data_IF_485252263532
#
_entry.id   IF_485252263532
#
_cell.length_a   1.000
_cell.length_b   1.000
_cell.length_c   1.000
_cell.angle_alpha   90.00
_cell.angle_beta   90.00
_cell.angle_gamma   90.00
#
_symmetry.space_group_name_H-M   'P 1'
#
loop_
_entity.id
_entity.type
_entity.pdbx_description
1 polymer ?
#
# COMPACT_ATOMS: atom_id res chain seq x y z
N UNK A 1 8.72 -3.92 -28.24
CA UNK A 1 7.36 -3.98 -28.01
C UNK A 1 7.37 -4.26 -26.98
N UNK A 2 6.38 -3.24 -26.30
CA UNK A 2 5.50 -2.46 -25.14
C UNK A 2 5.09 -3.88 -24.45
N UNK A 3 5.89 -4.50 -23.37
CA UNK A 3 5.15 -5.38 -22.29
C UNK A 3 4.01 -5.01 -22.12
N UNK A 4 2.17 -6.17 -22.37
CA UNK A 4 1.24 -5.78 -21.78
C UNK A 4 1.80 -5.32 -20.22
N UNK A 5 0.39 -4.90 -19.68
CA UNK A 5 0.21 -4.23 -18.45
C UNK A 5 -1.12 -5.66 -17.52
N UNK A 6 -0.57 -6.44 -17.31
CA UNK A 6 -1.15 -7.95 -16.93
C UNK A 6 -1.92 -7.24 -15.11
N UNK A 7 -0.77 -6.91 -14.63
CA UNK A 7 -0.41 -6.85 -12.91
C UNK A 7 -0.26 -5.45 -12.63
N UNK A 8 -1.18 -4.82 -12.41
CA UNK A 8 -1.19 -3.76 -11.29
C UNK A 8 -0.89 -3.57 -9.53
N UNK A 9 0.06 -3.66 -8.74
CA UNK A 9 0.41 -2.94 -7.70
C UNK A 9 -0.12 -1.55 -7.47
N UNK A 10 -1.05 -1.42 -6.61
CA UNK A 10 -1.82 -0.93 -5.83
C UNK A 10 -0.72 -0.67 -4.45
N UNK A 11 -0.35 0.48 -4.05
CA UNK A 11 -0.07 0.40 -2.06
C UNK A 11 -0.48 1.16 -1.69
N UNK A 12 -1.46 1.06 -0.77
CA UNK A 12 -2.08 2.05 0.22
C UNK A 12 -1.94 1.80 1.54
N UNK A 13 -2.09 3.13 2.18
CA UNK A 13 -2.11 2.99 3.56
C UNK A 13 -3.56 3.60 4.10
N UNK A 14 -4.55 3.85 3.32
CA UNK A 14 -5.97 4.05 3.82
C UNK A 14 -6.09 5.18 3.59
N UNK A 15 -5.14 5.71 3.66
CA UNK A 15 -5.29 7.44 3.63
C UNK A 15 -6.01 8.27 2.41
N UNK A 16 -6.75 9.92 2.75
CA UNK A 16 -7.19 9.89 1.32
C UNK A 16 -6.36 10.84 0.27
N UNK A 17 -5.07 10.62 0.63
CA UNK A 17 -3.81 10.98 -0.30
C UNK A 17 -3.98 9.80 -1.44
N UNK A 18 -4.35 8.22 -0.86
CA UNK A 18 -3.77 7.03 -1.11
C UNK A 18 -5.33 6.69 -2.32
N UNK A 19 -6.39 7.57 -1.62
CA UNK A 19 -7.23 7.04 -2.60
C UNK A 19 -7.68 7.89 -4.05
N UNK A 20 -6.94 9.01 -4.01
CA UNK A 20 -6.36 9.12 -5.73
C UNK A 20 -5.23 8.39 -6.45
N UNK A 21 -4.42 7.91 -5.65
CA UNK A 21 -3.62 6.86 -6.48
C UNK A 21 -4.16 5.73 -6.55
N UNK A 22 -5.92 5.19 -6.12
CA UNK A 22 -6.13 3.84 -6.03
C UNK A 22 -7.49 4.24 -7.52
N UNK A 23 -7.97 5.89 -7.52
CA UNK A 23 -8.49 6.58 -9.10
C UNK A 23 -7.72 5.99 -10.28
N UNK A 24 -6.48 6.42 -10.18
CA UNK A 24 -5.45 6.41 -11.08
C UNK A 24 -5.21 4.82 -11.12
N UNK A 25 -5.14 4.17 -10.41
CA UNK A 25 -4.48 2.58 -10.41
C UNK A 25 -6.06 1.52 -10.94
N UNK A 26 -7.09 1.97 -10.85
CA UNK A 26 -8.30 1.74 -11.31
C UNK A 26 -8.80 1.80 -12.57
N UNK A 27 -8.50 3.17 -13.31
CA UNK A 27 -8.17 3.87 -14.82
C UNK A 27 -6.92 2.58 -15.52
N UNK A 28 -6.04 2.60 -14.70
CA UNK A 28 -5.20 2.14 -15.51
C UNK A 28 -5.44 0.56 -15.93
N UNK A 29 -6.22 -0.37 -14.28
CA UNK A 29 -6.47 -1.32 -14.76
C UNK A 29 -7.28 -1.72 -15.90
N UNK A 30 -8.60 -0.79 -15.74
CA UNK A 30 -9.78 -0.98 -16.87
C UNK A 30 -9.44 -0.77 -18.45
N UNK A 31 -8.23 0.15 -18.59
CA UNK A 31 -7.63 0.72 -19.81
C UNK A 31 -7.12 -0.36 -20.24
N UNK A 32 -6.40 -1.19 -19.43
CA UNK A 32 -5.32 -2.52 -19.95
C UNK A 32 -5.99 -3.79 -19.68
N UNK A 33 -7.16 -3.87 -19.24
CA UNK A 33 -8.07 -5.58 -18.82
C UNK A 33 -7.23 -6.19 -17.68
N UNK A 34 -6.16 -5.08 -16.88
CA UNK A 34 -5.56 -5.73 -15.98
C UNK A 34 -6.02 -5.91 -14.46
N UNK A 35 -5.41 -6.88 -13.59
CA UNK A 35 -5.91 -7.61 -12.28
C UNK A 35 -5.39 -6.24 -11.68
N UNK A 36 -5.85 -5.93 -10.11
CA UNK A 36 -5.53 -5.31 -9.19
C UNK A 36 -4.68 -5.96 -8.22
N UNK A 37 -3.50 -5.64 -7.85
CA UNK A 37 -2.78 -5.94 -6.34
C UNK A 37 -3.14 -4.97 -5.50
N UNK A 38 -4.00 -5.36 -4.72
CA UNK A 38 -4.21 -4.02 -3.61
C UNK A 38 -3.37 -4.48 -2.27
N UNK A 39 -1.94 -3.58 -1.86
CA UNK A 39 -1.17 -3.85 -1.01
C UNK A 39 -1.09 -2.44 -0.16
N UNK A 40 -1.64 -3.35 1.20
CA UNK A 40 -1.27 -2.84 2.51
C UNK A 40 -0.35 -3.31 3.44
N UNK A 41 0.82 -2.76 3.72
CA UNK A 41 1.92 -3.13 5.09
C UNK A 41 1.97 -2.79 6.54
N UNK A 42 1.78 -3.27 7.16
CA UNK A 42 1.34 -3.14 8.80
C UNK A 42 2.88 -3.25 9.19
N UNK A 43 3.55 -1.86 9.61
CA UNK A 43 4.74 -1.37 9.79
C UNK A 43 4.72 -1.95 12.09
N UNK A 44 5.80 -2.60 11.83
CA UNK A 44 5.87 -2.92 13.64
C UNK A 44 5.74 -1.40 14.42
N UNK A 45 4.75 -1.58 15.55
CA UNK A 45 4.94 -0.61 16.46
C UNK A 45 6.05 -1.08 17.16
N UNK A 46 7.40 0.34 16.89
CA UNK A 46 8.27 0.18 17.70
C UNK A 46 8.16 0.03 19.02
N UNK A 47 9.72 -1.57 19.41
CA UNK A 47 9.34 -1.94 20.96
C UNK A 47 9.59 -0.76 21.84
N UNK A 48 9.79 0.13 21.41
CA UNK A 48 10.19 1.44 22.92
C UNK A 48 8.91 2.01 22.89
N UNK A 49 8.07 2.19 22.58
CA UNK A 49 6.62 2.91 22.63
C UNK A 49 6.05 2.27 24.08
N UNK A 50 6.31 1.11 24.53
CA UNK A 50 5.94 0.26 25.49
C UNK A 50 6.93 -0.18 26.96
N UNK A 51 7.20 1.05 27.67
CA UNK A 51 8.12 0.69 28.75
C UNK A 51 8.63 -0.65 28.96
N UNK A 52 9.81 -0.80 29.57
CA UNK A 52 9.78 -2.39 30.06
C UNK A 52 9.34 -2.62 31.17
N UNK A 53 8.69 -1.43 32.15
CA UNK A 53 8.65 -1.69 33.37
C UNK A 53 6.97 -2.16 33.76
N UNK A 54 6.28 -1.77 32.89
CA UNK A 54 4.29 -2.18 33.55
C UNK A 54 4.13 -2.90 31.97
N UNK A 55 4.26 -3.86 31.47
CA UNK A 55 3.44 -5.19 31.00
C UNK A 55 3.58 -4.43 29.66
N UNK A 56 4.63 -3.85 29.19
CA UNK A 56 5.24 -3.25 27.88
C UNK A 56 4.69 -4.49 26.25
N UNK A 57 5.04 -6.06 26.74
CA UNK A 57 4.80 -6.83 25.52
C UNK A 57 3.18 -7.15 26.00
N UNK A 58 2.77 -7.06 26.54
CA UNK A 58 1.20 -7.14 26.95
C UNK A 58 0.64 -6.33 25.79
N UNK A 59 1.09 -4.84 26.38
CA UNK A 59 0.35 -3.66 25.33
C UNK A 59 0.83 -3.66 24.17
N UNK A 60 2.06 -3.89 23.95
CA UNK A 60 2.60 -4.30 22.10
C UNK A 60 1.74 -5.22 21.72
N UNK A 61 1.74 -6.12 21.83
CA UNK A 61 0.97 -7.34 21.85
C UNK A 61 -0.29 -6.94 21.41
N UNK A 62 -1.53 -6.39 22.15
CA UNK A 62 -2.78 -5.78 21.81
C UNK A 62 -2.44 -4.64 20.80
N UNK A 63 -1.89 -3.75 21.09
CA UNK A 63 -1.58 -2.36 19.88
C UNK A 63 -1.58 -3.27 18.32
N UNK A 64 -0.85 -4.37 18.21
CA UNK A 64 -0.46 -5.01 17.11
C UNK A 64 -1.87 -5.69 16.61
N UNK A 65 -2.33 -5.99 17.00
CA UNK A 65 -3.88 -6.86 17.11
C UNK A 65 -4.94 -5.75 16.75
N UNK A 66 -4.71 -5.34 17.06
CA UNK A 66 -5.62 -3.60 17.09
C UNK A 66 -5.33 -3.04 15.84
N UNK A 67 -4.35 -2.76 15.60
CA UNK A 67 -3.73 -2.32 14.19
C UNK A 67 -3.92 -3.35 13.05
N UNK A 68 -3.72 -4.91 13.19
CA UNK A 68 -4.05 -5.83 12.45
C UNK A 68 -5.65 -5.63 11.88
N UNK A 69 -6.60 -5.91 13.00
CA UNK A 69 -7.84 -5.80 12.81
C UNK A 69 -7.95 -4.35 11.77
N UNK A 70 -7.85 -3.55 12.16
CA UNK A 70 -8.47 -1.90 11.83
C UNK A 70 -7.65 -2.29 10.19
N UNK A 71 -7.27 -2.53 9.86
CA UNK A 71 -5.99 -3.26 8.39
C UNK A 71 -6.92 -3.87 7.60
N UNK A 72 -7.58 -5.37 8.47
CA UNK A 72 -7.90 -6.01 7.54
C UNK A 72 -9.85 -5.72 7.54
N UNK A 73 -10.29 -4.69 8.63
CA UNK A 73 -11.57 -4.39 8.04
C UNK A 73 -11.31 -3.14 6.88
N UNK A 74 -10.44 -2.29 6.78
CA UNK A 74 -10.16 -1.33 5.54
C UNK A 74 -10.10 -2.02 4.73
N UNK A 75 -9.55 -2.88 4.67
CA UNK A 75 -8.64 -3.88 3.44
C UNK A 75 -10.49 -4.59 2.66
N UNK A 76 -11.20 -4.84 3.65
CA UNK A 76 -12.30 -5.56 2.91
C UNK A 76 -12.87 -4.88 2.80
N UNK A 77 -12.74 -3.27 2.79
CA UNK A 77 -13.91 -2.42 2.57
C UNK A 77 -13.90 -2.14 1.07
N UNK A 78 -12.68 -1.75 0.89
CA UNK A 78 -11.77 -1.12 -0.29
C UNK A 78 -12.35 -2.51 -1.45
N UNK A 79 -11.89 -3.59 -0.70
CA UNK A 79 -12.00 -5.15 -1.49
C UNK A 79 -13.77 -5.10 -2.13
N UNK A 80 -14.36 -4.54 -1.37
CA UNK A 80 -15.87 -4.79 -1.67
C UNK A 80 -15.99 -3.57 -3.10
N UNK A 81 -15.57 -2.32 -2.58
CA UNK A 81 -15.64 -1.23 -3.49
C UNK A 81 -15.33 -1.59 -4.84
N UNK A 82 -14.19 -2.13 -4.52
CA UNK A 82 -13.61 -2.62 -5.82
C UNK A 82 -14.73 -3.82 -6.97
N UNK A 83 -14.75 -4.49 -5.78
CA UNK A 83 -15.78 -5.55 -6.67
C UNK A 83 -16.74 -5.17 -6.99
N UNK A 84 -17.47 -4.30 -6.77
CA UNK A 84 -18.83 -3.47 -7.09
C UNK A 84 -18.52 -2.65 -8.42
N UNK A 85 -17.61 -1.99 -8.41
CA UNK A 85 -16.81 -1.81 -9.02
C UNK A 85 -16.09 -2.28 -10.87
N UNK A 86 -16.43 -3.67 -10.25
CA UNK A 86 -16.08 -4.71 -11.74
C UNK A 86 -14.79 -4.93 -11.73
N UNK A 87 -14.15 -4.32 -10.94
CA UNK A 87 -12.44 -4.78 -10.87
C UNK A 87 -12.16 -6.08 -10.64
N UNK A 88 -11.04 -6.48 -10.84
CA UNK A 88 -10.56 -8.03 -10.76
C UNK A 88 -9.72 -7.28 -9.77
N UNK A 89 -9.10 -7.62 -8.86
CA UNK A 89 -8.89 -7.59 -7.40
C UNK A 89 -8.24 -8.52 -6.65
N UNK A 90 -7.24 -8.74 -6.31
CA UNK A 90 -6.55 -9.70 -4.84
C UNK A 90 -5.80 -8.88 -4.04
N UNK A 91 -6.48 -8.88 -2.41
CA UNK A 91 -5.63 -7.61 -1.59
C UNK A 91 -4.27 -9.38 -0.86
N UNK A 92 -3.52 -8.05 -0.35
CA UNK A 92 -2.09 -8.30 0.20
C UNK A 92 -1.67 -7.87 1.19
N UNK A 93 -1.96 -8.60 2.77
CA UNK A 93 -1.57 -7.69 3.62
C UNK A 93 -0.62 -8.28 3.98
N UNK A 94 0.51 -7.22 4.09
CA UNK A 94 1.72 -7.47 4.81
C UNK A 94 2.53 -7.05 6.17
N UNK A 95 3.00 -7.33 6.83
CA UNK A 95 3.68 -7.31 7.72
C UNK A 95 5.59 -6.43 7.34
N UNK A 96 5.97 -5.67 8.06
CA UNK A 96 7.25 -5.08 7.80
C UNK A 96 7.61 -3.91 7.30
N UNK A 97 8.92 -3.37 7.11
CA UNK A 97 8.84 -2.31 6.17
C UNK A 97 8.29 -1.81 5.56
N UNK A 98 7.59 -0.78 5.11
CA UNK A 98 6.39 -0.73 3.82
C UNK A 98 6.94 -1.02 2.45
N UNK A 99 8.21 0.26 1.99
CA UNK A 99 8.93 0.12 0.76
C UNK A 99 9.41 -1.20 0.69
N UNK A 100 9.85 -2.02 1.74
CA UNK A 100 10.71 -3.36 0.89
C UNK A 100 9.71 -4.02 0.74
N UNK A 101 8.31 -4.34 1.77
CA UNK A 101 7.54 -5.30 1.14
C UNK A 101 6.41 -4.62 -0.12
N UNK A 102 6.79 -3.36 -0.59
CA UNK A 102 5.61 -3.03 -1.48
C UNK A 102 7.08 -3.68 -2.59
N UNK A 103 7.99 -3.68 -2.90
CA UNK A 103 8.77 -4.07 -3.96
C UNK A 103 9.00 -5.31 -3.97
N UNK A 104 9.38 -6.07 -2.94
CA UNK A 104 9.25 -7.39 -2.81
C UNK A 104 8.06 -8.09 -3.43
N UNK A 105 6.36 -7.80 -2.97
CA UNK A 105 5.31 -8.07 -4.23
C UNK A 105 5.19 -7.59 -5.15
N UNK A 106 5.68 -6.52 -5.68
CA UNK A 106 5.68 -6.39 -6.87
C UNK A 106 6.47 -7.28 -7.85
N UNK A 107 7.48 -7.45 -7.14
CA UNK A 107 8.48 -8.64 -7.88
C UNK A 107 7.97 -10.12 -8.10
N UNK A 108 7.73 -10.52 -6.64
CA UNK A 108 7.23 -11.80 -6.32
C UNK A 108 6.02 -12.12 -7.54
N UNK A 109 4.83 -11.00 -7.24
CA UNK A 109 3.81 -11.71 -7.82
C UNK A 109 3.68 -10.77 -9.78
N UNK A 110 4.79 -10.74 -9.95
CA UNK A 110 5.37 -10.31 -11.42
C UNK A 110 4.16 -8.79 -12.00
N UNK A 111 4.31 -7.94 -11.34
CA UNK A 111 3.57 -6.48 -11.06
C UNK A 111 3.82 -6.00 -12.55
N UNK A 112 2.86 -5.47 -13.28
CA UNK A 112 3.77 -4.92 -14.62
C UNK A 112 4.16 -3.08 -13.92
N UNK A 113 3.59 -2.65 -13.38
CA UNK A 113 4.00 -1.21 -12.29
C UNK A 113 3.36 -1.48 -11.14
N UNK A 114 3.82 -0.26 -10.14
CA UNK A 114 3.75 -0.03 -9.04
C UNK A 114 2.81 1.11 -9.25
N UNK A 115 1.96 1.74 -8.79
CA UNK A 115 0.96 2.83 -7.95
C UNK A 115 1.01 3.40 -6.69
N UNK A 116 1.24 4.70 -6.77
CA UNK A 116 1.84 4.75 -5.16
C UNK A 116 1.54 6.23 -5.16
N UNK A 117 0.68 6.90 -4.25
CA UNK A 117 0.18 7.84 -3.86
C UNK A 117 1.91 8.59 -3.04
N UNK A 118 2.50 10.45 -3.97
CA UNK A 118 3.49 10.54 -3.12
C UNK A 118 3.31 10.89 -1.81
N UNK A 119 2.43 11.23 -1.02
CA UNK A 119 2.33 11.37 0.77
C UNK A 119 1.26 10.58 1.17
N UNK A 120 1.68 9.96 2.43
CA UNK A 120 1.38 9.22 3.08
C UNK A 120 0.18 10.02 4.30
N UNK A 121 -0.18 9.14 5.64
CA UNK A 121 -0.86 10.02 6.66
C UNK A 121 0.31 10.72 7.20
N UNK A 122 1.39 10.79 7.12
CA UNK A 122 1.88 12.37 7.77
C UNK A 122 1.90 13.55 7.35
N UNK A 123 1.31 13.91 5.82
CA UNK A 123 0.73 14.78 5.41
C UNK A 123 1.81 15.91 5.51
N UNK A 124 3.48 15.79 5.21
CA UNK A 124 4.77 16.59 4.65
C UNK A 124 4.08 17.17 3.53
N UNK A 125 4.82 18.23 3.41
CA UNK A 125 4.85 19.38 2.21
C UNK A 125 4.71 18.53 1.30
N UNK A 126 3.84 19.53 0.12
CA UNK A 126 3.10 19.58 -1.13
C UNK A 126 4.60 19.50 -2.33
N UNK A 127 5.49 19.77 -1.66
CA UNK A 127 7.19 20.09 -2.44
C UNK A 127 7.77 18.31 -2.24
N UNK A 128 7.55 17.96 -1.38
CA UNK A 128 8.38 16.64 -1.41
C UNK A 128 7.70 15.49 -1.56
N UNK A 129 8.36 14.01 -1.99
CA UNK A 129 7.71 12.90 -2.00
C UNK A 129 7.92 12.25 -0.52
N UNK A 130 6.46 11.73 -0.49
CA UNK A 130 6.98 10.88 1.27
C UNK A 130 8.11 10.02 0.70
N UNK A 131 8.38 9.07 2.29
CA UNK A 131 10.10 8.13 2.69
C UNK A 131 9.45 6.97 1.77
N UNK A 132 8.23 6.49 2.04
CA UNK A 132 7.80 5.01 1.51
C UNK A 132 7.79 5.50 0.10
N UNK A 133 7.00 6.48 -0.88
CA UNK A 133 7.14 6.40 -2.28
C UNK A 133 8.91 6.82 -2.95
N UNK A 134 9.76 7.63 -1.89
CA UNK A 134 10.81 7.87 -2.69
C UNK A 134 11.45 6.76 -2.47
N UNK A 135 11.78 5.68 -1.70
CA UNK A 135 12.32 4.68 -1.62
C UNK A 135 11.53 3.39 -2.74
N UNK A 136 10.32 3.34 -2.86
CA UNK A 136 9.42 2.39 -4.05
C UNK A 136 10.11 2.91 -5.30
N UNK A 137 10.16 4.15 -5.70
CA UNK A 137 10.66 4.67 -6.63
C UNK A 137 11.84 4.42 -7.55
N UNK A 138 12.68 4.22 -6.17
CA UNK A 138 14.08 3.92 -6.32
C UNK A 138 14.74 2.54 -6.38
N UNK A 139 14.06 1.61 -5.56
CA UNK A 139 14.42 0.46 -5.56
C UNK A 139 13.57 -0.32 -6.59
N UNK A 140 12.38 0.13 -6.98
CA UNK A 140 11.47 -0.98 -7.59
C UNK A 140 12.34 -1.18 -8.97
N UNK A 141 12.16 -2.33 -9.65
CA UNK A 141 12.43 -3.04 -10.90
C UNK A 141 11.23 -3.19 -12.06
N UNK A 142 10.30 -2.59 -11.93
CA UNK A 142 9.16 -2.23 -12.85
C UNK A 142 8.61 -0.33 -12.97
N UNK A 143 8.23 -0.07 -13.51
CA UNK A 143 7.33 1.08 -13.66
C UNK A 143 6.97 1.39 -12.24
N UNK A 144 6.83 2.52 -11.71
CA UNK A 144 6.16 3.67 -10.62
C UNK A 144 5.63 4.60 -11.23
N UNK A 145 3.91 4.87 -10.84
CA UNK A 145 3.15 5.82 -11.27
C UNK A 145 3.26 6.28 -9.74
N UNK A 146 3.28 7.56 -9.76
CA UNK A 146 3.43 8.41 -8.23
C UNK A 146 2.07 9.08 -8.85
N UNK A 147 1.40 8.83 -7.63
CA UNK A 147 0.27 10.26 -8.09
C UNK A 147 -0.18 11.00 -6.55
N UNK A 148 0.21 12.10 -6.77
CA UNK A 148 0.07 13.42 -6.01
C UNK A 148 -1.09 13.55 -5.33
N UNK A 149 -1.53 13.31 -4.35
CA UNK A 149 -2.45 14.09 -3.22
C UNK A 149 -2.41 15.63 -3.32
N UNK A 150 -4.03 16.36 -3.25
CA UNK A 150 -3.98 17.60 -3.08
C UNK A 150 -3.98 17.95 -1.92
#
# INVERSE_FOLDING_TARGET
>A
VARPIRRILYATDYSKASERALDEAVNLARQNDAELLVVHVIEPVGQYAAGEDFGGAELYMRIQEVNKRDAERSMQKLMRKLQQAKIRAQSLLLKGIAHDQIVRAAKNRKASMIVIGTHGRTGLSKLFMGSVAGKVVSLATCPVVTVRGR
#
